data_IF_034187039686
#
_entry.id   IF_034187039686
#
_cell.length_a   1.000
_cell.length_b   1.000
_cell.length_c   1.000
_cell.angle_alpha   90.00
_cell.angle_beta   90.00
_cell.angle_gamma   90.00
#
_symmetry.space_group_name_H-M   'P 1'
#
loop_
_entity.id
_entity.type
_entity.pdbx_description
1 polymer ?
#
# COMPACT_ATOMS: atom_id res chain seq x y z
N UNK A 1 37.65 -18.79 31.47
CA UNK A 1 36.97 -18.93 32.44
C UNK A 1 35.58 -19.75 32.64
N UNK A 2 35.38 -20.28 33.06
CA UNK A 2 34.31 -21.30 33.11
C UNK A 2 33.19 -20.34 33.67
N UNK A 3 31.81 -20.30 33.18
CA UNK A 3 30.15 -19.54 33.70
C UNK A 3 30.27 -20.54 35.01
N UNK A 4 30.10 -19.88 36.31
CA UNK A 4 29.88 -20.94 37.02
C UNK A 4 27.89 -21.89 36.68
N UNK A 5 27.65 -22.50 37.36
CA UNK A 5 26.32 -22.98 37.57
C UNK A 5 25.06 -22.32 37.60
N UNK A 6 25.20 -20.91 38.61
CA UNK A 6 24.23 -20.18 38.49
C UNK A 6 24.34 -19.11 37.51
N UNK A 7 25.26 -18.64 36.94
CA UNK A 7 25.50 -17.88 35.63
C UNK A 7 24.63 -18.47 34.57
N UNK A 8 25.36 -19.80 34.15
CA UNK A 8 24.43 -20.87 33.29
C UNK A 8 22.80 -20.31 33.27
N UNK A 9 22.74 -20.36 34.80
CA UNK A 9 21.03 -20.86 34.65
C UNK A 9 20.24 -19.34 34.58
N UNK A 10 21.01 -18.17 34.97
CA UNK A 10 20.59 -17.66 34.85
C UNK A 10 20.34 -16.72 33.37
N UNK A 11 21.38 -17.20 32.45
CA UNK A 11 21.33 -17.05 30.97
C UNK A 11 20.68 -17.70 30.69
N UNK A 12 19.98 -19.10 30.91
CA UNK A 12 19.15 -19.95 30.25
C UNK A 12 17.52 -19.52 30.13
N UNK A 13 17.32 -19.19 32.10
CA UNK A 13 15.99 -18.25 31.94
C UNK A 13 15.94 -17.34 31.19
N UNK A 14 17.05 -16.32 31.10
CA UNK A 14 16.97 -15.01 29.76
C UNK A 14 16.56 -15.63 28.85
N UNK A 15 17.36 -16.74 28.11
CA UNK A 15 17.16 -16.61 26.94
C UNK A 15 15.90 -17.70 26.82
N UNK A 16 14.87 -18.78 27.35
CA UNK A 16 13.82 -18.70 27.62
C UNK A 16 12.89 -17.80 27.74
N UNK A 17 13.23 -16.60 28.44
CA UNK A 17 11.95 -15.62 28.60
C UNK A 17 12.37 -14.54 27.08
N UNK A 18 13.24 -14.23 26.40
CA UNK A 18 13.17 -13.62 25.28
C UNK A 18 12.69 -14.59 24.15
N UNK A 19 13.08 -15.82 24.37
CA UNK A 19 11.96 -16.74 23.57
C UNK A 19 10.83 -16.68 23.54
N UNK A 20 10.15 -16.88 24.43
CA UNK A 20 8.89 -16.60 24.76
C UNK A 20 8.06 -15.83 24.66
N UNK A 21 9.31 -14.25 24.61
CA UNK A 21 8.39 -12.94 24.41
C UNK A 21 8.05 -13.18 22.42
N UNK A 22 9.58 -13.75 22.08
CA UNK A 22 9.25 -13.73 20.53
C UNK A 22 8.16 -14.53 19.83
N UNK A 23 8.49 -15.61 20.50
CA UNK A 23 7.22 -16.52 19.82
C UNK A 23 5.55 -15.94 20.58
N UNK A 24 5.56 -15.64 21.38
CA UNK A 24 4.27 -14.76 21.77
C UNK A 24 3.92 -13.41 20.82
N UNK A 25 4.93 -12.58 20.41
CA UNK A 25 4.93 -11.76 19.58
C UNK A 25 4.39 -12.63 17.68
N UNK A 26 5.57 -13.47 17.94
CA UNK A 26 4.95 -14.41 16.14
C UNK A 26 3.91 -14.87 16.08
N UNK A 27 3.39 -15.56 16.78
CA UNK A 27 1.97 -16.15 17.16
C UNK A 27 0.50 -14.74 17.38
N UNK A 28 0.90 -14.36 17.88
CA UNK A 28 0.20 -13.03 18.07
C UNK A 28 -0.63 -12.40 16.46
N UNK A 29 0.77 -12.08 16.16
CA UNK A 29 0.55 -11.51 14.74
C UNK A 29 0.19 -12.86 13.35
N UNK A 30 0.10 -14.09 14.00
CA UNK A 30 0.14 -15.44 13.28
C UNK A 30 -2.23 -15.59 13.10
N UNK A 31 -2.34 -15.46 14.62
CA UNK A 31 -3.99 -15.79 14.99
C UNK A 31 -4.60 -14.45 14.49
N UNK A 32 -3.90 -13.29 14.41
CA UNK A 32 -5.25 -11.95 14.09
C UNK A 32 -4.92 -11.46 12.00
N UNK A 33 -3.81 -12.76 11.45
CA UNK A 33 -4.03 -12.76 10.15
C UNK A 33 -5.11 -12.90 9.48
N UNK A 34 -5.89 -14.30 10.19
CA UNK A 34 -7.30 -14.84 9.37
C UNK A 34 -8.35 -13.71 9.15
N UNK A 35 -8.65 -13.00 10.34
CA UNK A 35 -9.50 -11.82 10.41
C UNK A 35 -9.64 -10.76 9.82
N UNK A 36 -7.55 -10.44 10.01
CA UNK A 36 -7.43 -8.83 9.48
C UNK A 36 -7.56 -9.43 7.59
N UNK A 37 -7.29 -10.56 7.29
CA UNK A 37 -7.48 -10.92 5.66
C UNK A 37 -9.16 -10.58 5.29
N UNK A 38 -9.87 -11.61 6.45
CA UNK A 38 -11.21 -11.63 6.07
C UNK A 38 -11.62 -10.22 6.15
N UNK A 39 -11.19 -9.30 6.97
CA UNK A 39 -11.76 -7.73 6.78
C UNK A 39 -11.10 -7.29 5.48
N UNK A 40 -9.97 -7.28 5.38
CA UNK A 40 -9.47 -6.73 4.40
C UNK A 40 -10.17 -7.30 3.34
N UNK A 41 -10.69 -8.39 3.16
CA UNK A 41 -11.18 -9.05 2.11
C UNK A 41 -12.69 -7.98 1.47
N UNK A 42 -13.26 -8.00 2.53
CA UNK A 42 -14.94 -6.84 3.11
C UNK A 42 -14.64 -5.69 1.94
N UNK A 43 -13.18 -5.04 2.91
CA UNK A 43 -13.18 -3.68 2.56
C UNK A 43 -12.72 -3.58 1.19
N UNK A 44 -12.28 -4.77 0.32
CA UNK A 44 -11.52 -5.10 -1.37
C UNK A 44 -13.17 -5.54 -1.76
N UNK A 45 -13.94 -6.08 -1.69
CA UNK A 45 -15.16 -6.24 -2.29
C UNK A 45 -16.09 -5.41 -2.33
N UNK A 46 -16.36 -4.55 -0.92
CA UNK A 46 -17.59 -3.62 -1.01
C UNK A 46 -17.01 -2.68 -1.30
N UNK A 47 -15.93 -2.12 -1.24
CA UNK A 47 -15.40 -0.43 -1.62
C UNK A 47 -14.45 -0.44 -2.49
N UNK A 48 -13.13 -0.79 -2.35
CA UNK A 48 -11.90 -0.91 -3.08
C UNK A 48 -12.23 -1.14 -4.56
N UNK A 49 -12.94 -2.44 -4.83
CA UNK A 49 -12.84 -3.01 -6.13
C UNK A 49 -14.11 -1.88 -6.64
N UNK A 50 -14.95 -2.00 -6.55
CA UNK A 50 -16.32 -0.43 -7.27
C UNK A 50 -15.73 0.66 -7.71
N UNK A 51 -14.36 1.34 -6.80
CA UNK A 51 -14.24 2.22 -6.95
C UNK A 51 -13.29 2.22 -7.83
N UNK A 52 -12.32 1.16 -7.88
CA UNK A 52 -11.02 1.07 -9.09
C UNK A 52 -11.79 0.78 -10.39
N UNK A 53 -13.04 -0.12 -10.49
CA UNK A 53 -13.54 0.08 -11.80
C UNK A 53 -14.18 1.04 -12.30
N UNK A 54 -14.52 2.03 -11.22
CA UNK A 54 -14.94 3.50 -11.51
C UNK A 54 -14.08 4.19 -12.45
N UNK A 55 -12.62 4.52 -11.56
CA UNK A 55 -11.77 5.15 -11.74
C UNK A 55 -10.38 4.95 -12.46
N UNK A 56 -10.52 3.17 -13.07
CA UNK A 56 -9.26 2.35 -13.24
C UNK A 56 -8.92 3.23 -14.55
N UNK A 57 -9.35 3.64 -15.76
CA UNK A 57 -8.99 4.75 -16.92
C UNK A 57 -8.51 6.12 -16.80
N UNK A 58 -8.71 6.38 -15.78
CA UNK A 58 -8.98 7.94 -15.46
C UNK A 58 -8.11 7.92 -14.58
N UNK A 59 -7.59 7.08 -13.94
CA UNK A 59 -7.18 7.67 -12.35
C UNK A 59 -5.43 8.73 -12.38
N UNK A 60 -5.43 8.32 -13.58
CA UNK A 60 -3.78 9.35 -13.34
C UNK A 60 -4.12 10.27 -14.47
N UNK A 61 -5.34 10.33 -15.21
CA UNK A 61 -5.47 11.19 -16.04
C UNK A 61 -4.88 12.71 -15.59
N UNK A 62 -4.49 13.74 -17.20
CA UNK A 62 -4.01 14.93 -16.49
C UNK A 62 -5.20 15.72 -16.92
N UNK A 63 -6.07 15.38 -17.78
CA UNK A 63 -7.18 15.92 -18.38
C UNK A 63 -8.42 14.91 -17.76
N UNK A 64 -8.68 16.15 -16.36
CA UNK A 64 -10.17 16.03 -15.75
C UNK A 64 -10.77 17.46 -16.03
N UNK A 65 -12.01 17.14 -15.89
CA UNK A 65 -13.03 18.64 -15.99
C UNK A 65 -13.23 18.82 -14.42
N UNK A 66 -13.50 19.73 -14.17
CA UNK A 66 -14.26 19.88 -12.46
C UNK A 66 -15.90 19.19 -12.21
N UNK A 67 -16.48 18.91 -12.93
CA UNK A 67 -17.40 18.32 -13.20
C UNK A 67 -17.10 16.94 -13.02
N UNK A 68 -16.45 16.10 -13.90
CA UNK A 68 -16.18 14.91 -13.59
C UNK A 68 -15.35 14.56 -12.53
N UNK A 69 -14.72 15.36 -12.10
CA UNK A 69 -13.75 15.03 -10.90
C UNK A 69 -14.73 15.42 -9.44
N UNK A 70 -15.94 15.86 -9.68
CA UNK A 70 -17.06 16.46 -8.58
C UNK A 70 -17.97 15.23 -8.74
N UNK A 71 -17.97 15.10 -9.80
CA UNK A 71 -19.23 13.75 -10.40
C UNK A 71 -18.46 12.49 -9.93
N UNK A 72 -17.22 11.72 -10.21
CA UNK A 72 -16.72 10.86 -9.05
C UNK A 72 -16.53 11.15 -8.47
N UNK A 73 -15.99 11.79 -7.33
CA UNK A 73 -16.43 12.39 -5.89
C UNK A 73 -17.25 11.93 -5.37
N UNK A 74 -18.68 12.14 -6.10
CA UNK A 74 -20.08 11.95 -5.36
C UNK A 74 -20.21 10.37 -5.17
N UNK A 75 -19.77 9.65 -6.25
CA UNK A 75 -20.38 8.21 -6.37
C UNK A 75 -18.99 7.86 -5.78
N UNK A 76 -17.80 7.70 -5.48
CA UNK A 76 -16.98 7.16 -4.22
C UNK A 76 -18.09 7.67 -2.76
N UNK A 77 -18.07 8.64 -2.75
CA UNK A 77 -19.20 8.66 -1.60
C UNK A 77 -20.49 7.84 -1.25
N UNK A 78 -21.18 7.72 -2.68
CA UNK A 78 -22.25 6.62 -2.46
C UNK A 78 -21.30 5.13 -2.23
N UNK A 79 -20.51 4.66 -3.46
CA UNK A 79 -19.78 3.67 -2.82
C UNK A 79 -19.55 3.34 -1.27
N UNK A 80 -18.56 4.73 -0.62
CA UNK A 80 -18.63 4.45 0.95
C UNK A 80 -19.48 4.27 1.63
N UNK A 81 -20.37 4.84 1.34
CA UNK A 81 -22.08 4.82 2.59
C UNK A 81 -22.47 3.80 2.10
N UNK A 82 -22.65 2.69 1.06
CA UNK A 82 -23.41 1.43 0.68
C UNK A 82 -22.22 0.35 1.16
N UNK A 83 -20.79 0.63 1.58
CA UNK A 83 -19.74 -0.22 2.19
C UNK A 83 -20.27 -0.89 3.61
N UNK A 84 -21.44 -1.07 3.77
CA UNK A 84 -21.76 -0.80 5.77
C UNK A 84 -20.03 -0.90 6.59
N UNK A 85 -19.29 0.59 6.53
CA UNK A 85 -18.17 0.76 7.52
C UNK A 85 -17.03 -0.16 6.49
N UNK A 86 -17.33 -0.70 6.11
CA UNK A 86 -15.53 -1.87 5.44
C UNK A 86 -15.22 -0.81 4.55
N UNK A 87 -14.75 0.34 5.14
CA UNK A 87 -13.77 1.35 3.79
C UNK A 87 -12.92 1.88 5.11
N UNK A 88 -12.16 2.48 4.69
CA UNK A 88 -10.89 3.34 5.30
C UNK A 88 -11.57 4.63 5.16
N UNK A 89 -11.50 5.22 6.19
CA UNK A 89 -12.71 6.62 6.50
C UNK A 89 -11.21 8.11 5.35
N UNK A 90 -10.39 7.35 5.09
CA UNK A 90 -9.37 8.93 4.40
C UNK A 90 -9.89 8.24 3.17
N UNK A 91 -10.40 7.49 2.59
CA UNK A 91 -11.05 7.21 1.20
C UNK A 91 -11.99 8.28 0.85
N UNK A 92 -13.34 8.20 2.13
CA UNK A 92 -14.41 9.12 2.00
C UNK A 92 -13.63 10.36 1.86
N UNK A 93 -12.79 10.92 3.04
CA UNK A 93 -12.81 11.90 3.14
C UNK A 93 -12.03 12.57 1.60
N UNK A 94 -11.56 12.11 1.08
CA UNK A 94 -10.76 12.45 -0.67
C UNK A 94 -11.51 12.61 -1.25
N UNK A 95 -12.77 11.36 -1.32
CA UNK A 95 -14.27 11.75 -2.12
C UNK A 95 -14.96 12.95 -2.03
N UNK A 96 -14.80 13.34 -0.84
CA UNK A 96 -15.60 14.77 -0.10
C UNK A 96 -14.64 15.52 -0.56
N UNK A 97 -13.72 15.87 -0.89
CA UNK A 97 -13.09 16.99 -1.00
C UNK A 97 -12.95 16.93 -2.87
N UNK A 98 -13.12 15.96 -3.60
CA UNK A 98 -13.27 16.27 -5.04
C UNK A 98 -14.98 16.21 -5.34
N UNK A 99 -15.79 15.98 -4.62
CA UNK A 99 -16.92 16.78 -4.62
C UNK A 99 -17.39 17.81 -4.49
N UNK A 100 -16.35 18.71 -3.35
CA UNK A 100 -16.51 19.99 -2.89
C UNK A 100 -15.34 20.90 -4.03
N UNK A 101 -14.62 20.20 -4.26
CA UNK A 101 -14.07 21.06 -5.09
C UNK A 101 -13.94 22.31 -6.28
N UNK A 102 -13.49 23.29 -5.74
CA UNK A 102 -14.04 24.37 -6.95
C UNK A 102 -12.63 24.30 -8.38
N UNK A 103 -12.68 25.35 -9.35
CA UNK A 103 -12.21 25.28 -9.74
C UNK A 103 -10.52 25.99 -10.05
N UNK A 104 -10.37 25.96 -9.04
CA UNK A 104 -8.95 26.29 -8.26
C UNK A 104 -8.24 24.90 -7.94
N UNK A 105 -9.11 24.28 -7.12
CA UNK A 105 -8.08 23.13 -6.51
C UNK A 105 -8.62 21.67 -7.24
N UNK A 106 -9.75 21.56 -8.05
CA UNK A 106 -10.00 20.17 -7.98
C UNK A 106 -9.35 19.35 -9.30
N UNK A 107 -8.10 19.79 -9.69
CA UNK A 107 -7.29 18.69 -10.41
C UNK A 107 -5.97 18.76 -9.46
N UNK A 108 -5.75 19.33 -8.28
CA UNK A 108 -4.63 18.83 -7.02
C UNK A 108 -5.88 17.97 -6.57
N UNK A 109 -6.97 18.32 -5.99
CA UNK A 109 -8.31 16.70 -5.24
C UNK A 109 -7.92 15.41 -6.32
N UNK A 110 -8.07 15.62 -7.05
CA UNK A 110 -7.41 14.84 -8.50
C UNK A 110 -6.52 13.88 -8.00
N UNK A 111 -5.23 14.42 -8.09
CA UNK A 111 -3.68 13.91 -8.14
C UNK A 111 -3.56 13.34 -6.62
N UNK A 112 -4.15 14.40 -5.64
CA UNK A 112 -4.08 13.84 -4.49
C UNK A 112 -4.58 12.10 -4.08
N UNK A 113 -5.95 12.03 -4.52
CA UNK A 113 -6.92 11.28 -4.44
C UNK A 113 -6.60 10.01 -4.82
N UNK A 114 -6.01 9.90 -6.30
CA UNK A 114 -5.54 9.44 -7.20
C UNK A 114 -4.23 8.31 -6.61
N UNK A 115 -3.12 9.01 -5.99
CA UNK A 115 -2.14 8.74 -5.50
C UNK A 115 -2.25 7.61 -4.94
N UNK A 116 -3.15 8.35 -3.05
CA UNK A 116 -3.33 7.79 -2.26
C UNK A 116 -4.26 6.72 -2.21
N UNK A 117 -5.60 6.70 -3.22
CA UNK A 117 -5.85 5.15 -3.40
C UNK A 117 -5.23 4.25 -4.04
N UNK A 118 -4.59 4.70 -4.69
CA UNK A 118 -3.33 3.62 -5.74
C UNK A 118 -2.57 2.74 -4.91
N UNK A 119 -2.22 3.42 -3.80
CA UNK A 119 -1.13 2.80 -2.81
C UNK A 119 -1.90 2.16 -1.38
N UNK A 120 -3.33 2.44 -1.48
CA UNK A 120 -4.04 2.00 -0.78
C UNK A 120 -4.50 -0.12 -1.15
N UNK A 121 -4.85 0.62 -2.86
CA UNK A 121 -5.60 -0.40 -2.95
C UNK A 121 -4.81 -1.41 -3.27
N UNK A 122 -3.22 -1.36 -3.91
CA UNK A 122 -2.32 -2.13 -3.55
C UNK A 122 -1.55 -2.65 -2.74
N UNK A 123 -2.08 -2.32 -1.41
CA UNK A 123 -1.73 -2.50 0.30
C UNK A 123 -2.70 -4.00 0.19
N UNK A 124 -4.18 -3.18 0.19
CA UNK A 124 -5.26 -4.16 0.02
C UNK A 124 -5.30 -5.43 -0.23
N UNK A 125 -4.96 -5.09 -1.56
CA UNK A 125 -4.75 -6.68 -2.63
C UNK A 125 -3.59 -7.71 -2.02
N UNK A 126 -2.26 -6.88 -1.44
CA UNK A 126 -1.40 -7.69 -1.12
C UNK A 126 -1.62 -8.54 -0.04
N UNK A 127 -2.63 -7.53 0.89
CA UNK A 127 -3.32 -8.03 2.32
C UNK A 127 -4.13 -9.51 2.04
N UNK A 128 -4.85 -9.43 0.99
CA UNK A 128 -5.68 -10.80 0.89
C UNK A 128 -5.09 -11.63 -0.36
N UNK A 129 -4.00 -11.10 -0.68
CA UNK A 129 -3.34 -12.30 -1.87
C UNK A 129 -3.82 -12.10 -3.25
N UNK A 130 -4.48 -11.03 -3.81
CA UNK A 130 -4.74 -11.07 -5.27
C UNK A 130 -3.74 -10.36 -5.70
N UNK A 131 -3.66 -10.59 -7.25
CA UNK A 131 -2.92 -10.16 -8.10
C UNK A 131 -2.84 -8.56 -7.81
N UNK A 132 -1.63 -7.76 -7.74
CA UNK A 132 -1.26 -6.34 -7.67
C UNK A 132 -1.34 -5.81 -9.28
N UNK A 133 -2.49 -4.50 -9.90
CA UNK A 133 -2.38 -4.15 -10.72
C UNK A 133 -1.68 -4.49 -12.04
N UNK A 134 -1.21 -4.62 -13.64
CA UNK A 134 -0.44 -4.50 -14.13
C UNK A 134 0.51 -3.16 -13.91
N UNK A 135 1.65 -3.08 -13.56
CA UNK A 135 2.41 -2.30 -13.85
C UNK A 135 2.41 -1.04 -15.28
N UNK A 136 1.81 -1.86 -16.37
CA UNK A 136 1.75 -1.31 -17.67
C UNK A 136 1.10 0.02 -17.83
N UNK A 137 -0.07 0.42 -17.02
CA UNK A 137 -0.86 1.34 -16.66
C UNK A 137 0.10 2.82 -16.61
N UNK A 138 0.56 1.91 -15.11
CA UNK A 138 1.68 3.09 -14.67
C UNK A 138 2.69 3.56 -15.33
N UNK A 139 3.08 2.81 -16.40
CA UNK A 139 4.17 3.23 -17.21
C UNK A 139 4.18 4.20 -18.69
N UNK A 140 2.91 4.02 -18.35
CA UNK A 140 2.28 5.41 -19.17
C UNK A 140 2.74 6.86 -18.71
N UNK A 141 3.77 7.01 -19.36
CA UNK A 141 4.68 8.32 -18.35
C UNK A 141 3.44 10.09 -18.72
N UNK A 142 2.69 9.34 -19.82
CA UNK A 142 1.92 10.84 -20.27
C UNK A 142 0.81 10.96 -19.20
N UNK A 143 0.40 10.12 -18.22
CA UNK A 143 -0.26 10.10 -16.92
C UNK A 143 0.33 10.70 -15.95
N UNK A 144 1.47 10.97 -15.63
CA UNK A 144 2.35 11.79 -15.02
C UNK A 144 2.63 13.17 -14.41
N UNK A 145 2.42 13.82 -13.53
CA UNK A 145 2.30 15.42 -13.61
C UNK A 145 3.81 15.52 -14.38
N UNK A 146 5.03 14.95 -13.50
CA UNK A 146 6.27 15.19 -13.61
C UNK A 146 6.62 13.68 -13.58
N UNK A 147 8.51 13.72 -14.80
CA UNK A 147 9.58 12.60 -14.60
C UNK A 147 9.48 12.26 -12.95
N UNK A 148 9.86 13.11 -11.91
CA UNK A 148 10.05 12.53 -10.48
C UNK A 148 8.69 11.58 -9.99
N UNK A 149 7.31 12.22 -9.70
CA UNK A 149 6.51 11.45 -9.42
C UNK A 149 5.93 9.99 -10.08
N UNK A 150 6.46 10.04 -11.91
CA UNK A 150 6.55 8.89 -11.78
C UNK A 150 7.51 7.86 -11.08
N UNK A 151 9.20 8.76 -11.35
CA UNK A 151 10.06 7.66 -10.65
C UNK A 151 10.28 7.28 -9.82
N UNK A 152 9.68 7.68 -8.40
CA UNK A 152 9.32 8.27 -6.89
C UNK A 152 8.31 6.59 -6.75
N UNK A 153 7.31 6.42 -7.31
CA UNK A 153 6.39 5.05 -7.73
C UNK A 153 7.06 3.72 -7.83
N UNK A 154 7.57 4.18 -9.19
CA UNK A 154 8.40 3.09 -9.88
C UNK A 154 9.47 2.65 -9.05
N UNK A 155 10.33 3.24 -8.13
CA UNK A 155 11.26 2.71 -7.05
C UNK A 155 10.52 2.44 -5.60
N UNK A 156 9.19 2.61 -5.60
CA UNK A 156 8.87 2.52 -3.98
C UNK A 156 8.06 1.48 -4.18
N UNK A 157 7.61 0.63 -5.70
CA UNK A 157 7.11 -0.40 -6.05
C UNK A 157 8.08 -1.45 -6.18
N UNK A 158 9.55 -1.13 -7.25
CA UNK A 158 10.10 -2.12 -7.25
C UNK A 158 11.79 -2.00 -6.17
N UNK A 159 11.50 -1.53 -5.32
CA UNK A 159 12.61 -1.26 -4.40
C UNK A 159 13.58 -2.30 -3.69
N UNK A 160 12.96 -3.35 -3.55
CA UNK A 160 13.49 -5.16 -3.51
C UNK A 160 13.86 -5.77 -4.65
N UNK A 161 13.67 -5.43 -5.75
CA UNK A 161 14.08 -5.73 -6.95
C UNK A 161 15.28 -4.99 -7.25
N UNK A 162 15.60 -3.43 -6.83
CA UNK A 162 16.63 -2.90 -6.98
C UNK A 162 17.60 -3.11 -6.12
N UNK A 163 17.30 -3.43 -4.43
CA UNK A 163 18.47 -4.29 -3.66
C UNK A 163 19.10 -5.38 -4.08
N UNK A 164 17.93 -5.91 -5.05
CA UNK A 164 18.39 -7.50 -5.47
C UNK A 164 19.50 -7.06 -6.46
N UNK A 165 18.77 -6.21 -7.57
CA UNK A 165 20.30 -6.02 -8.74
C UNK A 165 21.55 -5.13 -8.05
N UNK A 166 21.22 -4.59 -6.97
CA UNK A 166 22.44 -3.74 -6.09
C UNK A 166 23.65 -4.62 -5.45
N UNK A 167 23.04 -5.83 -5.03
CA UNK A 167 23.52 -6.79 -4.11
C UNK A 167 24.44 -7.58 -5.49
N UNK A 168 23.36 -8.33 -6.50
CA UNK A 168 23.96 -8.84 -8.00
C UNK A 168 25.15 -7.87 -7.97
N UNK A 169 25.04 -7.31 -8.09
CA UNK A 169 26.32 -5.97 -8.97
C UNK A 169 27.51 -5.85 -7.69
N UNK A 170 27.10 -5.72 -6.65
CA UNK A 170 28.21 -5.78 -5.74
C UNK A 170 29.09 -7.44 -5.68
N UNK A 171 27.97 -8.41 -6.20
CA UNK A 171 29.12 -9.87 -6.31
C UNK A 171 29.70 -9.97 -6.95
N UNK A 172 29.30 -9.60 -8.44
CA UNK A 172 29.79 -9.13 -9.35
C UNK A 172 31.28 -8.66 -9.40
N UNK A 173 31.23 -7.47 -8.67
CA UNK A 173 32.72 -6.39 -8.78
C UNK A 173 33.41 -7.37 -7.24
N UNK A 174 32.71 -7.69 -6.21
CA UNK A 174 33.42 -8.50 -5.17
C UNK A 174 34.27 -10.06 -5.90
N UNK A 175 33.65 -10.80 -6.84
CA UNK A 175 34.72 -12.03 -7.49
C UNK A 175 35.01 -11.48 -8.47
N UNK A 176 34.98 -10.14 -9.12
CA UNK A 176 36.18 -9.51 -10.28
C UNK A 176 37.59 -9.25 -10.04
N UNK A 177 37.34 -9.29 -8.38
CA UNK A 177 38.95 -8.65 -7.61
C UNK A 177 39.51 -9.38 -6.81
N UNK A 178 38.89 -10.86 -6.68
CA UNK A 178 39.65 -12.19 -6.53
C UNK A 178 39.81 -13.04 -7.39
#
# INVERSE_FOLDING_TARGET
MKLDENQINILNIGLTAIIAIFTSILTSRHISRPEKQQTARLIFEKCYSPIYSLVEYQLFSKEMTKIEVNKIGNQIIEICDSADNYYFPSVKIYAERMAKADSSSYMEQWEYFSERFSMRYDNVCREIGVPIRNNAYRLNRRQYKDNFSFYRLFFKNNWLDLLFIIFLITLIIFMSKG
#
